data_IF_269263947987
#
_entry.id   IF_269263947987
#
_cell.length_a   1.000
_cell.length_b   1.000
_cell.length_c   1.000
_cell.angle_alpha   90.00
_cell.angle_beta   90.00
_cell.angle_gamma   90.00
#
_symmetry.space_group_name_H-M   'P 1'
#
loop_
_entity.id
_entity.type
_entity.pdbx_description
1 polymer ?
#
# COMPACT_ATOMS: atom_id res chain seq x y z
N UNK A 1 24.78 17.45 5.24
CA UNK A 1 25.19 18.59 6.77
C UNK A 1 26.87 18.20 6.86
N UNK A 2 27.54 18.87 7.17
CA UNK A 2 29.00 18.27 7.67
C UNK A 2 29.14 17.35 8.63
N UNK A 3 30.53 16.36 8.47
CA UNK A 3 30.49 15.18 9.44
C UNK A 3 31.04 15.36 11.21
N UNK A 4 31.51 16.54 11.41
CA UNK A 4 31.81 17.26 12.76
C UNK A 4 30.60 17.52 13.31
N UNK A 5 29.68 17.38 13.10
CA UNK A 5 28.68 17.41 14.00
C UNK A 5 27.67 15.78 14.57
N UNK A 6 28.21 14.91 14.58
CA UNK A 6 27.80 13.64 14.83
C UNK A 6 28.34 13.30 15.99
N UNK A 7 29.24 13.89 16.46
CA UNK A 7 29.57 13.18 17.86
C UNK A 7 29.29 13.85 19.14
N UNK A 8 28.67 13.14 19.47
CA UNK A 8 28.36 13.29 21.04
C UNK A 8 27.46 12.86 21.41
N UNK A 9 26.86 11.66 21.98
CA UNK A 9 25.81 10.74 22.01
C UNK A 9 26.25 9.47 22.79
N UNK A 10 27.49 9.36 23.43
CA UNK A 10 27.82 8.10 24.12
C UNK A 10 28.04 7.63 25.65
N UNK A 11 27.93 8.97 26.22
CA UNK A 11 28.33 8.67 27.81
C UNK A 11 27.25 8.29 28.94
N UNK A 12 25.94 8.47 28.62
CA UNK A 12 24.90 8.03 29.27
C UNK A 12 24.44 6.98 28.44
N UNK A 13 24.79 6.71 27.32
CA UNK A 13 24.13 5.44 26.51
C UNK A 13 24.66 4.40 26.78
N UNK A 14 25.76 4.15 27.39
CA UNK A 14 26.76 3.22 27.86
C UNK A 14 26.27 1.98 29.07
N UNK A 15 25.63 2.99 29.95
CA UNK A 15 24.12 2.41 30.82
C UNK A 15 23.28 2.26 30.64
N UNK A 16 22.54 2.65 29.64
CA UNK A 16 21.17 2.65 29.54
C UNK A 16 21.03 1.82 28.12
N UNK A 17 21.61 2.28 26.96
CA UNK A 17 21.89 1.81 25.54
C UNK A 17 21.85 0.39 25.49
N UNK A 18 20.71 -0.58 24.85
CA UNK A 18 20.81 -1.60 24.25
C UNK A 18 20.96 -1.15 22.82
N UNK A 19 22.27 -0.85 22.17
CA UNK A 19 22.55 -0.71 20.93
C UNK A 19 21.89 -1.24 19.55
N UNK A 20 21.01 -2.41 19.89
CA UNK A 20 20.18 -2.74 18.92
C UNK A 20 18.30 -2.22 18.85
N UNK A 21 18.49 -0.83 19.62
CA UNK A 21 17.44 -0.27 19.48
C UNK A 21 17.04 0.82 18.73
N UNK A 22 17.72 1.38 18.04
CA UNK A 22 18.34 2.50 17.54
C UNK A 22 18.43 2.52 16.11
N UNK A 23 18.61 1.28 15.58
CA UNK A 23 18.87 0.90 14.28
C UNK A 23 18.38 1.45 12.89
N UNK A 24 17.05 1.53 13.03
CA UNK A 24 16.12 2.02 11.81
C UNK A 24 16.72 2.79 10.64
N UNK A 25 16.87 4.62 11.66
CA UNK A 25 17.32 5.57 10.60
C UNK A 25 19.31 5.64 10.10
N UNK A 26 19.53 4.82 10.80
CA UNK A 26 21.46 4.86 10.96
C UNK A 26 21.61 3.45 9.43
N UNK A 27 20.74 2.74 9.78
CA UNK A 27 20.97 1.48 8.41
C UNK A 27 20.19 1.85 7.43
N UNK A 28 18.70 2.71 7.52
CA UNK A 28 18.62 3.49 6.15
C UNK A 28 19.41 4.29 5.65
N UNK A 29 20.11 5.39 6.24
CA UNK A 29 21.06 6.41 5.97
C UNK A 29 22.45 5.92 5.99
N UNK A 30 22.81 4.79 6.25
CA UNK A 30 23.78 3.50 5.63
C UNK A 30 23.93 3.08 4.03
N UNK A 31 22.91 1.88 4.39
CA UNK A 31 22.19 2.11 3.09
C UNK A 31 22.27 3.00 1.53
N UNK A 32 21.98 3.83 2.55
CA UNK A 32 21.94 4.98 0.96
C UNK A 32 22.89 5.47 0.97
N UNK A 33 24.28 5.32 1.93
CA UNK A 33 25.31 6.04 1.78
C UNK A 33 26.32 5.21 0.63
N UNK A 34 26.25 3.51 0.71
CA UNK A 34 26.79 2.64 0.66
C UNK A 34 27.26 2.76 -1.09
N UNK A 35 26.26 3.46 -1.68
CA UNK A 35 26.04 3.68 -3.81
C UNK A 35 24.97 4.16 -3.90
N UNK A 36 24.82 5.01 -4.54
CA UNK A 36 23.86 5.17 -5.01
C UNK A 36 22.74 4.32 -5.53
N UNK A 37 22.05 4.38 -5.57
CA UNK A 37 21.12 3.16 -5.94
C UNK A 37 21.02 1.75 -5.49
N UNK A 38 21.74 1.32 -4.50
CA UNK A 38 22.06 0.02 -4.15
C UNK A 38 20.97 -0.23 -2.94
N UNK A 39 21.12 0.51 -2.03
CA UNK A 39 20.01 -0.04 -0.70
C UNK A 39 18.77 0.36 -0.80
N UNK A 40 18.05 1.00 -2.14
CA UNK A 40 16.89 0.79 -2.59
C UNK A 40 16.46 -0.49 -2.53
N UNK A 41 17.00 -1.47 -2.98
CA UNK A 41 17.55 -3.39 -3.26
C UNK A 41 16.83 -4.21 -2.15
N UNK A 42 18.05 -2.78 -1.09
CA UNK A 42 17.92 -4.12 0.50
C UNK A 42 16.67 -3.84 1.33
N UNK A 43 16.20 -2.27 1.56
CA UNK A 43 15.22 -2.01 2.37
C UNK A 43 14.06 -2.63 1.46
N UNK A 44 13.37 -3.39 0.29
CA UNK A 44 12.40 -3.67 0.17
C UNK A 44 11.14 -2.57 0.06
N UNK A 45 11.20 -1.61 -0.34
CA UNK A 45 10.19 -0.86 -0.35
C UNK A 45 9.03 -0.77 -1.20
N UNK A 46 7.85 -0.77 -0.49
CA UNK A 46 6.61 -0.88 -1.20
C UNK A 46 6.54 -0.09 -2.35
N UNK A 47 5.98 -0.97 -3.74
CA UNK A 47 5.25 -0.89 -5.05
C UNK A 47 4.17 -1.08 -5.25
N UNK A 48 3.39 -0.34 -5.76
CA UNK A 48 1.77 -0.57 -6.17
C UNK A 48 1.87 -1.69 -7.31
N UNK A 49 2.27 -1.56 -8.23
CA UNK A 49 2.87 -2.66 -8.89
C UNK A 49 2.72 -4.56 -8.71
N UNK A 50 3.55 -4.59 -7.51
CA UNK A 50 3.24 -5.31 -6.77
C UNK A 50 2.15 -6.03 -5.87
N UNK A 51 1.26 -5.42 -5.93
CA UNK A 51 -0.68 -5.50 -5.51
C UNK A 51 -1.16 -5.24 -6.11
N UNK A 52 -0.98 -4.57 -7.65
CA UNK A 52 -2.25 -4.08 -8.12
C UNK A 52 -2.28 -2.56 -7.49
N UNK A 53 -2.25 -1.87 -6.53
CA UNK A 53 -2.83 -0.52 -5.71
C UNK A 53 -2.61 0.24 -6.87
N UNK A 54 -3.88 1.56 -7.22
CA UNK A 54 -3.72 2.77 -7.22
C UNK A 54 -2.68 3.31 -7.19
N UNK A 55 -1.99 4.09 -7.77
CA UNK A 55 -0.49 4.52 -7.47
C UNK A 55 -1.13 6.09 -7.50
N UNK A 56 -1.76 6.36 -7.00
CA UNK A 56 -2.56 7.81 -6.80
C UNK A 56 -2.21 8.28 -5.29
N UNK A 57 -1.14 8.92 -5.47
CA UNK A 57 -0.77 9.55 -3.66
C UNK A 57 -1.34 11.06 -3.64
N UNK A 58 -1.81 10.80 -2.74
CA UNK A 58 -2.13 12.63 -2.04
C UNK A 58 -0.59 13.50 -1.93
N UNK A 59 -0.18 14.66 -2.79
CA UNK A 59 0.51 15.01 -2.74
C UNK A 59 0.70 15.60 -1.16
N UNK A 60 1.48 15.98 -0.53
CA UNK A 60 1.73 16.43 1.27
C UNK A 60 2.47 17.78 0.55
N UNK A 61 1.61 18.54 0.15
CA UNK A 61 2.16 19.85 -0.04
C UNK A 61 2.55 21.22 1.09
N UNK A 62 2.64 20.65 1.88
CA UNK A 62 3.27 21.04 3.50
C UNK A 62 4.68 20.83 3.63
N UNK A 63 5.62 19.75 2.60
CA UNK A 63 6.83 19.81 2.72
C UNK A 63 7.75 20.06 2.55
N UNK A 64 8.94 20.45 3.24
CA UNK A 64 9.75 21.20 2.80
C UNK A 64 10.57 20.54 1.54
N UNK A 65 11.16 21.05 0.06
CA UNK A 65 12.04 19.89 -0.57
C UNK A 65 13.00 19.95 -0.99
N UNK A 66 13.38 18.84 -0.53
CA UNK A 66 14.94 17.98 -0.52
C UNK A 66 15.54 18.25 1.02
N UNK A 67 14.57 17.99 2.08
CA UNK A 67 14.88 17.27 3.19
C UNK A 67 14.93 15.72 3.45
N UNK A 68 17.07 15.13 3.33
CA UNK A 68 16.70 13.81 3.22
C UNK A 68 15.69 12.85 4.39
N UNK A 69 15.58 13.57 5.40
CA UNK A 69 14.63 13.08 6.41
C UNK A 69 13.54 12.43 6.27
N UNK A 70 13.39 13.14 5.07
CA UNK A 70 11.85 12.92 4.51
C UNK A 70 12.10 11.96 2.92
N UNK A 71 12.01 10.89 3.11
CA UNK A 71 12.26 10.03 1.48
C UNK A 71 10.81 10.20 0.62
N UNK A 72 10.63 10.43 -0.75
CA UNK A 72 9.71 10.47 -1.69
C UNK A 72 8.92 9.05 -2.38
N UNK A 73 8.30 8.80 -1.69
CA UNK A 73 7.48 7.58 -3.18
C UNK A 73 8.27 7.63 -4.16
N UNK A 74 8.68 9.05 -4.82
CA UNK A 74 9.43 9.20 -6.38
C UNK A 74 11.23 8.86 -5.86
N UNK A 75 11.60 8.71 -4.66
CA UNK A 75 12.76 8.43 -4.55
C UNK A 75 13.00 6.52 -4.60
N UNK A 76 12.26 6.10 -4.34
CA UNK A 76 11.91 4.77 -3.98
C UNK A 76 10.63 4.26 -5.76
N UNK A 77 10.33 4.46 -6.17
CA UNK A 77 9.41 4.07 -7.46
C UNK A 77 9.27 4.99 -8.37
N UNK A 78 9.07 5.10 -9.72
CA UNK A 78 8.97 5.67 -10.72
C UNK A 78 7.63 6.66 -10.40
N UNK A 79 7.32 8.11 -10.66
CA UNK A 79 6.46 8.71 -10.25
C UNK A 79 4.89 8.40 -11.57
N UNK A 80 3.76 8.32 -10.73
CA UNK A 80 2.95 7.90 -11.66
C UNK A 80 2.42 9.49 -12.67
N UNK A 81 2.15 8.92 -13.90
CA UNK A 81 1.79 10.66 -14.64
C UNK A 81 0.45 10.66 -14.49
N UNK A 82 0.07 11.60 -15.37
CA UNK A 82 -1.38 11.33 -15.30
C UNK A 82 -2.53 10.51 -16.36
N UNK A 83 -1.25 9.90 -17.21
CA UNK A 83 -1.89 8.35 -18.13
C UNK A 83 -2.24 7.55 -17.44
N UNK A 84 -0.86 7.13 -16.28
CA UNK A 84 -1.31 5.86 -15.43
C UNK A 84 -2.30 6.01 -14.91
N UNK A 85 -3.42 7.37 -14.32
CA UNK A 85 -4.51 7.25 -13.66
C UNK A 85 -5.48 6.49 -14.77
N UNK A 86 -5.56 7.17 -16.51
CA UNK A 86 -6.39 7.22 -16.98
C UNK A 86 -6.71 5.80 -17.09
N UNK A 87 -8.17 5.66 -18.25
CA UNK A 87 -8.83 4.42 -18.18
C UNK A 87 -8.51 3.94 -19.68
N UNK A 88 -7.97 3.01 -20.14
CA UNK A 88 -7.64 2.56 -21.69
C UNK A 88 -8.62 2.38 -22.63
N UNK A 89 -9.21 3.43 -23.62
CA UNK A 89 -10.64 3.48 -24.27
C UNK A 89 -10.11 2.92 -25.51
N UNK A 90 -9.34 2.54 -26.05
CA UNK A 90 -8.88 1.51 -27.06
C UNK A 90 -9.48 0.42 -27.74
N UNK A 91 -10.52 0.27 -28.20
CA UNK A 91 -11.21 -1.22 -28.56
C UNK A 91 -10.09 -1.97 -29.34
N UNK A 92 -9.16 -1.51 -29.98
CA UNK A 92 -8.15 -2.51 -30.16
C UNK A 92 -7.17 -3.04 -29.47
N UNK A 93 -6.95 -2.48 -28.30
CA UNK A 93 -6.06 -2.90 -26.94
C UNK A 93 -6.83 -3.96 -26.16
N UNK A 94 -6.15 -4.98 -26.50
CA UNK A 94 -6.40 -6.16 -25.12
C UNK A 94 -6.64 -5.82 -23.52
N UNK A 95 -6.47 -4.68 -23.51
CA UNK A 95 -6.52 -4.32 -21.61
C UNK A 95 -7.72 -2.96 -21.82
N UNK A 96 -8.47 -2.59 -23.07
CA UNK A 96 -9.54 -1.90 -23.10
C UNK A 96 -10.40 -2.17 -21.66
N UNK A 97 -10.64 -0.59 -21.12
CA UNK A 97 -11.33 -0.81 -20.16
C UNK A 97 -10.63 -0.81 -18.71
N UNK A 98 -9.35 -0.86 -18.87
CA UNK A 98 -8.52 -1.74 -17.54
C UNK A 98 -8.22 0.13 -17.01
N UNK A 99 -8.04 0.36 -16.14
CA UNK A 99 -7.01 1.29 -15.52
C UNK A 99 -5.04 0.93 -15.98
N UNK A 100 -4.89 2.46 -17.07
CA UNK A 100 -3.07 1.97 -17.24
C UNK A 100 -2.41 1.53 -15.80
N UNK A 101 -2.32 1.84 -14.91
CA UNK A 101 -1.37 1.22 -14.30
C UNK A 101 -1.80 -0.10 -14.05
N UNK A 102 -2.60 -0.42 -14.42
CA UNK A 102 -2.86 -2.40 -14.31
C UNK A 102 -2.30 -2.61 -15.40
N UNK A 103 -2.11 -2.18 -16.53
CA UNK A 103 -1.72 -2.79 -17.67
C UNK A 103 -1.35 -2.68 -19.42
N UNK A 104 -1.71 -0.93 -19.28
CA UNK A 104 -1.00 -0.23 -20.25
C UNK A 104 -0.31 1.51 -19.93
N UNK A 105 1.18 0.94 -19.95
CA UNK A 105 2.58 1.91 -19.73
C UNK A 105 2.87 2.42 -21.07
N UNK A 106 1.93 2.28 -22.51
CA UNK A 106 2.60 2.35 -23.67
C UNK A 106 2.35 4.22 -24.14
N UNK A 107 3.82 4.63 -23.92
CA UNK A 107 3.79 5.99 -23.92
C UNK A 107 2.94 6.81 -25.24
N UNK A 108 2.47 7.46 -24.92
CA UNK A 108 1.15 8.63 -26.06
C UNK A 108 2.05 9.21 -26.89
N UNK A 109 3.15 9.89 -26.75
CA UNK A 109 4.09 10.63 -26.95
C UNK A 109 6.09 10.63 -26.41
N UNK A 110 6.61 11.34 -26.84
CA UNK A 110 8.30 11.20 -26.15
C UNK A 110 8.34 12.01 -25.13
N UNK A 111 7.23 12.34 -24.37
CA UNK A 111 7.48 13.23 -23.12
C UNK A 111 6.80 12.38 -21.86
N UNK A 112 6.22 11.23 -22.29
CA UNK A 112 5.25 10.73 -21.50
C UNK A 112 5.95 9.12 -21.28
N UNK A 113 6.54 9.59 -19.68
CA UNK A 113 6.86 8.48 -19.02
C UNK A 113 6.46 6.99 -18.82
N UNK A 114 6.40 6.25 -19.51
CA UNK A 114 5.76 4.51 -18.95
C UNK A 114 5.99 4.34 -17.78
N UNK A 115 5.03 4.15 -16.95
CA UNK A 115 4.81 3.75 -15.46
C UNK A 115 4.40 2.21 -15.50
N UNK A 116 5.78 1.51 -14.51
CA UNK A 116 5.59 0.16 -14.82
C UNK A 116 4.08 -0.47 -13.95
N UNK A 117 3.11 -1.28 -14.89
CA UNK A 117 2.72 -1.91 -14.70
C UNK A 117 2.40 -3.02 -14.12
N UNK A 118 1.75 -3.38 -13.52
CA UNK A 118 1.29 -4.52 -12.85
C UNK A 118 1.47 -5.74 -13.25
N UNK A 119 1.06 -6.07 -14.29
CA UNK A 119 1.32 -7.16 -15.84
C UNK A 119 2.54 -7.16 -16.36
N UNK A 120 3.52 -5.63 -16.37
CA UNK A 120 4.62 -5.77 -16.59
C UNK A 120 5.51 -6.03 -15.79
N UNK A 121 5.39 -6.12 -14.11
CA UNK A 121 5.43 -6.60 -13.39
C UNK A 121 5.76 -8.40 -12.96
N UNK A 122 4.39 -9.06 -13.24
CA UNK A 122 3.97 -9.93 -13.33
C UNK A 122 4.94 -11.02 -14.41
N UNK A 123 5.15 -9.70 -15.77
CA UNK A 123 5.42 -10.50 -16.66
C UNK A 123 7.25 -10.93 -16.69
N UNK A 124 7.74 -9.72 -15.85
CA UNK A 124 9.45 -9.44 -15.29
C UNK A 124 9.20 -10.83 -14.34
N UNK A 125 8.46 -10.79 -13.19
CA UNK A 125 8.94 -11.98 -11.83
C UNK A 125 8.81 -13.23 -12.89
N UNK A 126 7.60 -13.69 -14.00
CA UNK A 126 7.72 -14.55 -14.35
C UNK A 126 8.95 -15.12 -15.42
N UNK A 127 9.29 -14.05 -15.93
CA UNK A 127 10.33 -14.33 -17.16
C UNK A 127 11.84 -14.46 -15.70
N UNK A 128 11.91 -13.72 -14.57
CA UNK A 128 12.90 -14.79 -13.66
C UNK A 128 12.57 -15.64 -12.94
N UNK A 129 11.69 -16.77 -13.33
CA UNK A 129 11.07 -17.56 -12.85
C UNK A 129 11.61 -18.93 -14.14
N UNK A 130 11.82 -18.23 -14.82
CA UNK A 130 12.03 -19.31 -15.84
C UNK A 130 13.55 -18.80 -16.22
N UNK A 131 14.41 -18.17 -16.14
CA UNK A 131 15.52 -18.23 -16.20
C UNK A 131 16.59 -18.84 -15.62
N UNK A 132 15.94 -19.98 -14.26
CA UNK A 132 17.04 -20.71 -13.80
C UNK A 132 16.33 -22.26 -13.44
N UNK A 133 17.27 -22.51 -12.56
CA UNK A 133 16.91 -24.02 -11.63
C UNK A 133 15.76 -24.25 -11.10
N UNK A 134 14.45 -24.89 -11.09
CA UNK A 134 13.46 -24.70 -10.53
C UNK A 134 13.25 -25.30 -8.97
N UNK A 135 14.28 -25.50 -8.44
CA UNK A 135 14.70 -25.88 -7.03
C UNK A 135 15.06 -24.71 -6.52
N UNK A 136 15.78 -23.33 -7.40
CA UNK A 136 15.98 -22.14 -6.95
C UNK A 136 15.50 -20.99 -6.31
N UNK A 137 15.72 -20.83 -4.91
CA UNK A 137 14.71 -20.08 -3.78
C UNK A 137 14.37 -18.78 -4.71
N UNK A 138 15.18 -18.68 -5.72
CA UNK A 138 15.40 -16.85 -6.29
C UNK A 138 14.42 -17.20 -7.47
N UNK A 139 14.41 -18.28 -8.25
CA UNK A 139 13.33 -18.59 -9.18
C UNK A 139 12.03 -18.96 -8.19
N UNK A 140 11.86 -19.65 -7.31
CA UNK A 140 10.74 -20.01 -6.31
C UNK A 140 9.75 -18.67 -5.99
N UNK A 141 10.91 -17.65 -5.44
CA UNK A 141 10.73 -16.07 -4.86
C UNK A 141 9.75 -15.39 -6.23
N UNK A 142 10.52 -15.31 -7.44
CA UNK A 142 9.69 -14.49 -8.31
C UNK A 142 8.93 -15.59 -8.60
N UNK A 143 8.41 -16.93 -8.76
CA UNK A 143 7.18 -17.24 -9.29
C UNK A 143 6.34 -16.94 -8.19
N UNK A 144 6.14 -17.12 -6.76
CA UNK A 144 5.80 -16.29 -5.69
C UNK A 144 5.07 -15.49 -6.10
N UNK A 145 6.59 -14.05 -6.08
CA UNK A 145 5.54 -12.81 -6.89
C UNK A 145 4.95 -12.58 -7.65
N UNK A 146 5.30 -13.38 -8.46
CA UNK A 146 3.99 -13.18 -10.10
C UNK A 146 2.81 -14.19 -9.79
N UNK A 147 2.80 -15.13 -8.76
CA UNK A 147 1.19 -15.61 -8.63
C UNK A 147 0.47 -14.81 -7.18
N UNK A 148 1.53 -14.26 -6.39
CA UNK A 148 0.84 -13.42 -5.65
C UNK A 148 -0.34 -11.46 -6.60
N UNK A 149 1.13 -11.05 -7.70
CA UNK A 149 -0.12 -10.45 -8.37
C UNK A 149 -1.38 -10.77 -9.08
N UNK A 150 -1.08 -12.47 -9.60
CA UNK A 150 -2.29 -12.77 -10.54
C UNK A 150 -3.29 -12.66 -9.56
N UNK A 151 -3.39 -13.01 -8.08
CA UNK A 151 -4.32 -13.30 -6.64
C UNK A 151 -4.77 -11.94 -6.67
N UNK A 152 -3.77 -11.32 -6.53
CA UNK A 152 -4.43 -9.31 -5.32
C UNK A 152 -5.40 -9.42 -7.27
N UNK A 153 -5.01 -9.52 -8.38
CA UNK A 153 -6.07 -8.77 -9.03
C UNK A 153 -7.55 -9.59 -9.54
N UNK A 154 -7.58 -10.39 -8.32
CA UNK A 154 -9.06 -10.68 -8.36
C UNK A 154 -9.54 -10.18 -6.90
N UNK A 155 -8.51 -10.32 -6.15
CA UNK A 155 -8.93 -9.84 -4.85
C UNK A 155 -9.11 -8.42 -4.55
N UNK A 156 -8.18 -7.86 -4.92
CA UNK A 156 -8.44 -6.15 -4.77
C UNK A 156 -8.63 -5.18 -6.17
N UNK A 157 -9.39 -6.03 -7.19
CA UNK A 157 -10.16 -4.80 -8.24
C UNK A 157 -11.19 -5.20 -8.15
N UNK A 158 -11.81 -4.03 -9.02
CA UNK A 158 -13.44 -4.67 -8.67
C UNK A 158 -13.85 -6.50 -9.82
N UNK A 159 -13.06 -6.84 -10.67
CA UNK A 159 -12.93 -7.33 -11.60
C UNK A 159 -14.21 -8.48 -11.19
N UNK A 160 -13.98 -9.06 -9.78
CA UNK A 160 -15.30 -9.77 -9.50
C UNK A 160 -16.72 -9.66 -9.39
N UNK A 161 -17.08 -7.75 -8.87
CA UNK A 161 -18.18 -7.63 -9.26
C UNK A 161 -18.52 -7.14 -10.37
N UNK A 162 -17.67 -6.77 -11.62
CA UNK A 162 -17.72 -6.74 -12.83
C UNK A 162 -18.60 -7.67 -13.32
N UNK A 163 -17.56 -8.88 -13.11
CA UNK A 163 -18.10 -10.10 -13.82
C UNK A 163 -19.41 -10.89 -13.58
N UNK A 164 -19.24 -10.64 -11.84
CA UNK A 164 -21.20 -10.79 -11.56
C UNK A 164 -21.99 -9.83 -12.22
N UNK A 165 -21.69 -8.69 -12.50
CA UNK A 165 -22.59 -7.77 -13.16
C UNK A 165 -23.00 -8.42 -14.69
N UNK A 166 -21.80 -8.37 -15.12
CA UNK A 166 -21.97 -9.24 -16.49
C UNK A 166 -22.97 -10.62 -16.74
N UNK A 167 -23.23 -10.86 -15.39
CA UNK A 167 -24.16 -12.61 -15.28
C UNK A 167 -25.77 -11.71 -15.06
N UNK A 168 -26.12 -10.51 -15.02
CA UNK A 168 -26.77 -10.23 -14.15
C UNK A 168 -27.08 -10.02 -12.85
N UNK A 169 -26.33 -10.33 -12.09
CA UNK A 169 -26.37 -10.24 -10.44
C UNK A 169 -26.28 -8.24 -10.42
N UNK A 170 -26.75 -8.21 -9.27
CA UNK A 170 -26.54 -6.75 -8.78
C UNK A 170 -25.85 -6.31 -7.46
N UNK A 171 -24.57 -5.96 -7.90
CA UNK A 171 -23.29 -5.64 -6.91
C UNK A 171 -23.10 -4.78 -6.87
N UNK A 172 -22.41 -4.00 -6.15
CA UNK A 172 -21.64 -2.58 -5.99
C UNK A 172 -20.41 -2.90 -7.00
N UNK A 173 -19.93 -1.86 -7.32
CA UNK A 173 -18.76 -2.10 -8.69
C UNK A 173 -17.59 -1.22 -7.87
N UNK A 174 -17.66 -0.68 -6.85
CA UNK A 174 -16.92 0.54 -6.36
C UNK A 174 -16.73 1.75 -7.22
N UNK A 175 -17.50 1.99 -7.79
CA UNK A 175 -17.51 3.40 -8.68
C UNK A 175 -18.62 4.53 -8.42
N UNK A 176 -18.38 5.38 -8.03
CA UNK A 176 -19.26 6.27 -7.56
C UNK A 176 -20.60 6.29 -8.40
N UNK A 177 -20.00 6.23 -9.96
CA UNK A 177 -20.89 6.23 -11.22
C UNK A 177 -21.54 4.72 -11.36
N UNK A 178 -22.23 4.20 -10.70
CA UNK A 178 -22.39 2.96 -10.71
C UNK A 178 -23.35 2.48 -12.11
N UNK A 179 -22.40 1.98 -13.41
CA UNK A 179 -23.37 2.13 -14.45
C UNK A 179 -24.23 0.47 -14.67
N UNK A 180 -25.56 0.43 -14.93
CA UNK A 180 -26.00 -1.10 -14.94
C UNK A 180 -25.32 -1.95 -16.39
N UNK A 181 -24.73 -1.55 -17.69
CA UNK A 181 -24.29 -1.72 -17.98
C UNK A 181 -22.09 -1.67 -17.83
N UNK A 182 -21.92 -2.93 -17.77
CA UNK A 182 -20.99 -3.90 -17.29
C UNK A 182 -19.81 -3.39 -18.35
N UNK A 183 -20.10 -3.39 -19.58
CA UNK A 183 -19.08 -2.87 -20.44
C UNK A 183 -18.41 -1.14 -20.19
N UNK A 184 -19.08 -0.77 -20.09
CA UNK A 184 -18.75 0.92 -18.94
C UNK A 184 -18.05 0.63 -17.77
N UNK A 185 -18.05 0.17 -16.73
CA UNK A 185 -17.54 0.14 -16.03
C UNK A 185 -16.00 -0.32 -16.00
N UNK A 186 -14.90 0.52 -15.74
CA UNK A 186 -14.02 0.41 -15.52
C UNK A 186 -13.15 -0.74 -14.49
N UNK A 187 -12.53 -1.41 -15.03
CA UNK A 187 -11.51 -2.36 -13.56
C UNK A 187 -10.41 -1.37 -13.25
N UNK A 188 -10.91 -1.30 -11.58
CA UNK A 188 -10.09 -0.10 -11.32
C UNK A 188 -9.77 -1.24 -9.93
N UNK A 189 -8.33 -0.71 -9.50
CA UNK A 189 -7.96 -1.01 -8.06
C UNK A 189 -8.01 0.30 -7.03
N UNK A 190 -7.65 -0.78 -5.84
CA UNK A 190 -7.59 0.54 -4.54
C UNK A 190 -6.28 1.23 -4.30
N UNK A 191 -6.76 2.48 -3.96
CA UNK A 191 -5.39 3.41 -3.33
C UNK A 191 -5.34 2.92 -1.92
N UNK A 192 -3.72 2.84 -1.54
CA UNK A 192 -3.32 2.65 -0.18
C UNK A 192 -2.96 3.67 0.69
N UNK A 193 -4.14 3.63 1.78
CA UNK A 193 -3.86 4.99 2.37
C UNK A 193 -3.86 4.21 3.94
N UNK A 194 -4.24 5.18 4.64
CA UNK A 194 -4.21 5.38 6.38
C UNK A 194 -4.95 4.22 7.06
N UNK A 195 -5.78 4.00 6.77
CA UNK A 195 -6.80 2.90 7.30
C UNK A 195 -5.81 1.23 6.80
N UNK A 196 -5.85 1.40 5.50
CA UNK A 196 -4.79 0.24 4.87
C UNK A 196 -3.83 -0.06 5.85
N UNK A 197 -3.01 1.08 5.92
CA UNK A 197 -1.82 1.00 6.75
C UNK A 197 -2.10 0.51 8.33
N UNK A 198 -3.15 0.76 8.92
CA UNK A 198 -3.77 0.80 10.26
C UNK A 198 -3.99 -0.84 10.16
N UNK A 199 -4.62 -0.92 9.32
CA UNK A 199 -5.11 -2.67 9.62
C UNK A 199 -4.27 -3.28 9.28
N UNK A 200 -2.83 -3.34 8.24
CA UNK A 200 -1.99 -4.10 7.77
C UNK A 200 -0.98 -4.11 9.27
N UNK A 201 -1.07 -2.84 9.90
CA UNK A 201 -0.15 -3.33 11.49
C UNK A 201 -0.37 -3.11 12.40
N UNK A 202 -2.04 -3.35 12.52
CA UNK A 202 -3.05 -3.62 13.56
C UNK A 202 -2.54 -4.84 14.35
N UNK A 203 -2.60 -5.95 14.07
CA UNK A 203 -2.19 -6.63 15.02
C UNK A 203 -0.52 -6.49 15.51
N UNK A 204 0.28 -5.95 14.81
CA UNK A 204 1.84 -5.55 15.66
C UNK A 204 1.28 -4.38 16.77
N UNK A 205 0.51 -3.43 16.19
CA UNK A 205 -0.12 -1.91 17.59
C UNK A 205 -0.66 -2.46 18.28
N UNK A 206 -1.02 -4.03 18.68
CA UNK A 206 -1.73 -4.23 20.22
C UNK A 206 -0.80 -3.31 21.23
N UNK A 207 0.69 -3.99 20.78
CA UNK A 207 1.77 -3.16 22.14
C UNK A 207 1.86 -1.67 21.75
N UNK A 208 0.90 -0.62 21.01
CA UNK A 208 1.14 0.55 20.45
C UNK A 208 0.09 1.36 21.29
N UNK A 209 -0.85 0.46 21.96
CA UNK A 209 -2.58 0.84 22.54
C UNK A 209 -1.82 1.82 23.70
N UNK A 210 -0.76 2.27 24.10
CA UNK A 210 -0.07 3.64 24.94
C UNK A 210 1.14 4.05 24.42
N UNK A 211 0.29 5.23 23.38
CA UNK A 211 0.82 6.11 22.39
C UNK A 211 2.03 7.03 23.09
N UNK A 212 1.94 7.15 24.84
CA UNK A 212 2.55 7.53 25.33
C UNK A 212 3.56 6.86 26.29
N UNK A 213 3.20 5.64 26.13
CA UNK A 213 4.54 4.99 26.97
C UNK A 213 5.74 5.22 26.16
N UNK A 214 5.82 5.30 25.23
CA UNK A 214 7.44 5.84 24.36
C UNK A 214 7.63 7.58 24.83
N UNK A 215 6.66 8.18 24.90
CA UNK A 215 6.46 9.76 25.59
C UNK A 215 7.19 9.89 26.93
N UNK A 216 6.90 9.13 27.60
CA UNK A 216 7.24 9.14 29.22
C UNK A 216 8.53 8.54 29.20
N UNK A 217 8.90 7.24 28.63
CA UNK A 217 10.03 6.37 28.91
C UNK A 217 11.51 7.32 27.83
N UNK A 218 11.90 8.35 28.15
CA UNK A 218 13.31 9.32 27.64
C UNK A 218 14.16 8.07 27.09
N UNK A 219 14.06 7.80 25.99
CA UNK A 219 14.95 7.13 25.08
C UNK A 219 15.99 7.89 24.12
N UNK A 220 15.88 9.40 24.37
CA UNK A 220 16.94 10.19 23.97
C UNK A 220 15.81 10.42 22.56
N UNK A 221 16.31 11.97 22.21
CA UNK A 221 16.15 12.51 20.48
C UNK A 221 16.93 12.66 19.99
N UNK A 222 16.70 12.38 18.78
CA UNK A 222 18.19 12.86 17.50
C UNK A 222 17.53 13.84 16.70
N UNK A 223 18.09 15.16 16.72
CA UNK A 223 17.24 16.18 15.64
C UNK A 223 16.66 15.75 14.31
N UNK A 224 15.60 16.02 14.26
CA UNK A 224 15.25 15.42 13.22
C UNK A 224 14.91 13.87 12.91
N UNK A 225 15.30 13.47 13.63
CA UNK A 225 14.63 11.99 13.80
C UNK A 225 12.86 11.46 13.95
N UNK A 226 12.82 10.64 13.14
CA UNK A 226 11.17 10.02 13.41
C UNK A 226 10.96 8.85 13.88
N UNK A 227 10.05 9.06 14.73
CA UNK A 227 9.96 7.13 15.19
C UNK A 227 8.48 7.08 14.23
N UNK A 228 8.50 5.48 14.32
CA UNK A 228 6.99 4.87 13.80
C UNK A 228 5.99 5.74 14.29
N UNK A 229 5.85 5.76 15.91
CA UNK A 229 4.64 6.95 16.22
C UNK A 229 4.62 8.29 15.50
N UNK A 230 5.86 8.62 15.30
CA UNK A 230 5.66 10.18 14.70
C UNK A 230 5.00 10.05 13.51
N UNK A 231 5.06 8.90 12.44
CA UNK A 231 4.79 8.88 11.55
C UNK A 231 3.11 8.41 11.34
N UNK A 232 2.86 7.87 12.07
CA UNK A 232 1.50 7.14 12.27
C UNK A 232 0.37 8.40 12.98
N UNK A 233 1.28 9.33 14.18
CA UNK A 233 0.69 10.48 14.29
C UNK A 233 0.38 11.54 13.35
N UNK A 234 1.29 11.53 12.69
CA UNK A 234 1.59 12.61 11.10
C UNK A 234 0.21 12.30 10.69
N UNK A 235 0.43 11.08 10.21
CA UNK A 235 -0.54 10.64 9.05
C UNK A 235 -2.44 10.96 9.33
N UNK A 236 -2.18 10.34 11.20
CA UNK A 236 -3.55 10.46 11.57
C UNK A 236 -3.94 12.07 12.10
N UNK A 237 -3.10 12.68 12.23
CA UNK A 237 -3.10 14.55 12.28
C UNK A 237 -3.80 15.46 10.74
N UNK A 238 -2.85 14.66 9.38
CA UNK A 238 -2.96 14.75 8.12
C UNK A 238 -4.58 14.41 7.55
N UNK A 239 -4.69 13.47 8.16
CA UNK A 239 -5.99 12.36 7.95
C UNK A 239 -7.40 13.32 8.16
N UNK A 240 -7.66 13.68 9.38
CA UNK A 240 -8.75 14.71 10.23
C UNK A 240 -8.67 16.08 10.12
N UNK A 241 -7.39 16.40 9.17
CA UNK A 241 -7.35 17.46 8.96
C UNK A 241 -7.85 18.76 9.85
N UNK A 242 -7.53 18.85 10.43
CA UNK A 242 -7.76 20.01 11.78
C UNK A 242 -7.03 20.94 11.91
N UNK A 243 -6.99 22.22 11.66
CA UNK A 243 -5.88 22.93 11.75
C UNK A 243 -5.47 22.91 13.21
N UNK A 244 -6.07 23.26 14.17
CA UNK A 244 -5.78 23.29 15.51
C UNK A 244 -4.60 22.06 16.11
N UNK A 245 -5.21 20.73 15.95
CA UNK A 245 -4.72 19.74 16.13
C UNK A 245 -2.80 19.11 15.53
N UNK A 246 -2.76 20.00 14.05
CA UNK A 246 -2.03 20.14 13.31
C UNK A 246 -1.03 21.54 13.81
N UNK A 247 -1.14 22.15 14.37
CA UNK A 247 -0.34 23.11 14.99
C UNK A 247 -0.11 22.65 16.18
N UNK A 248 -0.90 22.01 17.22
CA UNK A 248 0.04 21.26 18.39
C UNK A 248 0.61 20.50 18.23
N UNK A 249 0.68 19.50 16.97
CA UNK A 249 1.38 18.93 16.76
C UNK A 249 3.04 19.26 16.23
N UNK A 250 2.83 20.02 14.91
CA UNK A 250 3.68 20.61 14.42
C UNK A 250 4.90 21.51 15.52
N UNK A 251 3.88 21.97 16.55
CA UNK A 251 4.75 22.59 17.70
C UNK A 251 5.33 21.11 18.71
N UNK A 252 5.00 20.28 18.72
CA UNK A 252 5.47 19.54 19.61
C UNK A 252 6.46 18.89 18.94
N UNK A 253 6.45 19.01 17.82
CA UNK A 253 7.78 18.19 16.78
C UNK A 253 9.39 18.99 16.69
N UNK A 254 8.79 20.42 16.43
CA UNK A 254 9.61 21.56 16.63
C UNK A 254 10.22 21.43 18.09
N UNK A 255 9.42 21.35 18.77
CA UNK A 255 9.69 21.68 20.24
C UNK A 255 10.75 20.58 20.84
N UNK A 256 10.63 19.05 19.87
CA UNK A 256 11.51 17.91 20.45
C UNK A 256 12.33 17.90 19.63
N UNK A 257 12.36 18.56 18.56
CA UNK A 257 13.76 19.17 17.51
C UNK A 257 15.09 19.83 18.21
N UNK A 258 14.31 20.91 19.11
CA UNK A 258 14.77 21.78 19.44
C UNK A 258 15.81 21.45 20.43
N UNK A 259 14.76 20.38 21.60
CA UNK A 259 15.64 19.82 22.72
C UNK A 259 16.73 18.73 22.25
N UNK A 260 16.57 18.01 21.07
CA UNK A 260 17.63 16.98 20.98
C UNK A 260 18.72 17.79 20.19
N UNK A 261 18.76 18.99 19.73
CA UNK A 261 20.10 19.79 19.81
C UNK A 261 20.81 20.44 20.64
N UNK A 262 20.54 20.16 22.07
CA UNK A 262 20.94 20.74 23.31
C UNK A 262 21.96 19.74 23.92
N UNK A 263 23.18 20.40 24.16
CA UNK A 263 24.73 20.09 24.95
C UNK A 263 23.61 19.74 26.30
N UNK A 264 24.20 18.59 27.05
CA UNK A 264 24.18 18.17 28.62
C UNK A 264 23.92 19.25 29.62
N UNK A 265 24.88 19.89 29.37
CA UNK A 265 25.41 21.36 30.15
C UNK A 265 24.72 22.23 30.05
N UNK A 266 23.49 22.45 28.78
CA UNK A 266 22.46 23.87 28.94
C UNK A 266 20.73 23.34 29.45
N UNK A 267 20.73 22.00 30.07
CA UNK A 267 19.45 21.61 30.47
C UNK A 267 18.79 23.16 31.17
N UNK A 268 19.65 23.27 32.17
CA UNK A 268 18.97 24.34 33.08
C UNK A 268 18.86 25.36 32.79
N UNK A 269 19.25 26.11 31.43
CA UNK A 269 18.66 27.06 31.54
C UNK A 269 17.87 26.76 30.31
N UNK A 270 17.01 25.96 29.72
CA UNK A 270 16.07 25.68 29.06
C UNK A 270 14.74 24.75 29.74
N UNK A 271 14.60 25.34 30.74
CA UNK A 271 13.51 24.66 31.88
C UNK A 271 12.46 24.95 30.70
N UNK A 272 12.15 26.39 30.50
CA UNK A 272 11.03 26.80 29.76
C UNK A 272 10.70 25.88 28.93
N UNK A 273 11.67 25.86 28.01
CA UNK A 273 11.20 25.05 26.83
C UNK A 273 11.27 23.12 26.85
N UNK A 274 11.89 22.54 27.61
CA UNK A 274 11.14 21.96 28.88
C UNK A 274 9.77 21.51 28.92
N UNK A 275 9.72 22.19 29.94
CA UNK A 275 8.15 22.33 30.82
C UNK A 275 6.94 23.08 29.63
N UNK A 276 7.45 23.64 28.68
CA UNK A 276 6.56 23.62 27.30
C UNK A 276 6.46 22.27 26.41
N UNK A 277 7.80 21.12 26.38
CA UNK A 277 7.15 20.53 25.53
C UNK A 277 6.41 19.41 26.39
N UNK A 278 6.72 19.07 27.79
CA UNK A 278 5.93 18.25 28.64
C UNK A 278 4.56 19.03 28.48
N UNK A 279 4.31 20.02 28.43
CA UNK A 279 3.21 20.47 28.31
C UNK A 279 2.15 20.20 27.07
N UNK A 280 2.87 20.57 25.95
CA UNK A 280 2.36 20.36 24.69
C UNK A 280 2.34 19.14 24.07
N UNK A 281 2.90 17.57 24.98
CA UNK A 281 3.48 16.46 24.89
C UNK A 281 1.83 16.26 25.43
N UNK A 282 1.70 16.38 26.52
CA UNK A 282 0.22 16.10 27.32
C UNK A 282 -0.91 16.62 26.30
N UNK A 283 -1.26 17.79 25.92
CA UNK A 283 -1.95 18.25 25.55
C UNK A 283 -2.17 17.36 24.21
N UNK A 284 -1.02 16.75 23.50
CA UNK A 284 -1.32 15.92 22.30
C UNK A 284 -1.70 14.67 22.38
N UNK A 285 -0.71 14.09 23.63
CA UNK A 285 -1.31 12.85 24.39
C UNK A 285 -3.24 12.78 24.61
N UNK A 286 -3.67 13.98 25.01
CA UNK A 286 -5.04 13.71 25.13
C UNK A 286 -6.25 14.05 24.77
N UNK A 287 -5.68 14.35 22.89
CA UNK A 287 -6.06 14.61 21.84
C UNK A 287 -6.43 13.08 20.90
N UNK A 288 -4.92 12.97 20.88
CA UNK A 288 -4.65 12.16 20.36
C UNK A 288 -4.87 9.89 20.78
N UNK A 289 -4.60 10.51 21.80
CA UNK A 289 -5.23 8.82 22.38
C UNK A 289 -6.55 8.45 22.75
N UNK A 290 -7.54 9.08 22.18
CA UNK A 290 -8.76 8.82 22.14
C UNK A 290 -8.99 8.43 20.20
N UNK A 291 -8.49 9.10 19.83
CA UNK A 291 -8.50 8.46 18.23
C UNK A 291 -7.90 7.61 17.86
N UNK A 292 -6.46 7.43 18.10
CA UNK A 292 -6.21 6.36 18.44
C UNK A 292 -6.82 4.56 18.76
N UNK A 293 -7.23 4.90 19.90
CA UNK A 293 -7.96 4.43 20.74
C UNK A 293 -9.16 3.78 19.73
N UNK A 294 -10.09 4.72 19.62
CA UNK A 294 -10.95 4.50 18.26
C UNK A 294 -11.00 4.15 17.09
N UNK A 295 -9.34 4.23 16.68
CA UNK A 295 -9.23 3.90 15.06
C UNK A 295 -8.27 1.94 15.14
N UNK A 296 -7.37 2.10 16.32
CA UNK A 296 -7.13 0.71 16.56
C UNK A 296 -8.44 0.05 16.44
N UNK A 297 -9.35 0.01 18.18
CA UNK A 297 -11.25 -0.60 17.85
C UNK A 297 -11.77 -1.08 16.31
N UNK A 298 -11.80 0.26 15.91
CA UNK A 298 -12.53 0.10 14.76
C UNK A 298 -12.13 -0.97 13.83
N UNK A 299 -10.55 -0.70 13.11
CA UNK A 299 -9.50 -1.44 12.10
C UNK A 299 -9.74 -3.14 13.22
N UNK A 300 -9.56 -3.52 14.22
CA UNK A 300 -9.61 -4.56 15.04
C UNK A 300 -10.87 -5.15 14.83
N UNK A 301 -11.76 -3.99 14.74
CA UNK A 301 -13.26 -4.70 14.91
C UNK A 301 -13.90 -5.13 13.79
N UNK A 302 -14.58 -6.47 13.27
CA UNK A 302 -14.84 -6.45 12.56
C UNK A 302 -16.00 -5.95 11.67
N UNK A 303 -16.61 -4.34 12.54
CA UNK A 303 -17.12 -3.43 11.56
C UNK A 303 -16.13 -3.01 10.68
N UNK A 304 -15.16 -2.48 10.50
CA UNK A 304 -14.69 -2.46 9.42
C UNK A 304 -14.41 -3.49 7.99
N UNK A 305 -14.59 -4.74 8.94
CA UNK A 305 -14.28 -5.81 7.61
C UNK A 305 -15.75 -6.56 7.26
N UNK A 306 -16.91 -6.00 8.03
CA UNK A 306 -17.98 -6.48 7.73
C UNK A 306 -19.50 -5.40 7.05
N UNK A 307 -18.73 -4.30 7.61
CA UNK A 307 -19.77 -3.46 7.05
C UNK A 307 -19.41 -2.01 5.99
N UNK A 308 -19.88 -2.56 4.65
CA UNK A 308 -18.97 -1.39 3.38
C UNK A 308 -19.81 -0.50 3.65
N UNK A 309 -21.19 -0.07 4.32
CA UNK A 309 -21.04 1.28 4.81
C UNK A 309 -20.46 2.21 5.81
N UNK A 310 -20.00 1.50 6.98
CA UNK A 310 -18.84 1.89 7.63
C UNK A 310 -17.25 2.26 6.87
N UNK A 311 -17.11 1.15 6.30
CA UNK A 311 -15.94 1.46 5.50
C UNK A 311 -15.95 3.01 4.85
N UNK A 312 -17.24 2.97 3.89
CA UNK A 312 -17.51 4.31 3.11
C UNK A 312 -17.51 5.65 3.83
N UNK A 313 -18.32 5.20 5.09
CA UNK A 313 -17.71 6.76 6.15
C UNK A 313 -16.93 7.47 6.65
N UNK A 314 -16.28 6.07 7.11
CA UNK A 314 -14.76 6.36 7.43
C UNK A 314 -13.81 6.61 6.81
N UNK A 315 -13.59 5.89 5.52
CA UNK A 315 -12.59 6.91 4.51
C UNK A 315 -12.96 7.46 3.34
N UNK A 316 -14.10 8.55 3.81
CA UNK A 316 -15.02 9.69 3.10
C UNK A 316 -15.68 9.40 2.21
N UNK A 317 -17.30 10.48 2.06
CA UNK A 317 -17.26 11.13 2.28
C UNK A 317 -16.57 12.37 1.24
N UNK A 318 -15.77 11.95 0.72
CA UNK A 318 -15.11 12.34 -0.62
C UNK A 318 -15.48 11.79 -2.00
N UNK A 319 -15.75 12.64 -3.42
CA UNK A 319 -16.06 11.70 -4.85
C UNK A 319 -14.75 11.00 -5.00
N UNK A 320 -14.10 10.11 -4.85
CA UNK A 320 -12.70 9.24 -5.68
C UNK A 320 -13.30 8.40 -6.93
N UNK A 321 -14.32 8.91 -7.25
CA UNK A 321 -14.80 8.35 -8.78
C UNK A 321 -14.19 6.67 -8.97
N UNK A 322 -13.13 6.88 -10.26
CA UNK A 322 -12.79 5.67 -10.51
C UNK A 322 -11.81 5.43 -9.84
N UNK A 323 -11.46 5.79 -7.88
CA UNK A 323 -10.49 5.57 -7.25
C UNK A 323 -11.12 5.31 -6.11
N UNK A 324 -11.52 3.67 -5.95
CA UNK A 324 -11.93 3.45 -4.40
C UNK A 324 -10.45 3.38 -3.95
N UNK A 325 -10.68 3.11 -2.78
CA UNK A 325 -9.62 2.81 -1.43
C UNK A 325 -9.24 0.80 -1.51
N UNK A 326 -8.24 0.62 -0.79
CA UNK A 326 -7.42 -0.56 -0.83
C UNK A 326 -8.78 -1.75 -0.33
N UNK A 327 -9.19 -0.83 0.90
CA UNK A 327 -9.50 -1.98 2.13
C UNK A 327 -11.51 -2.16 1.28
N UNK A 328 -12.09 -0.85 0.45
CA UNK A 328 -12.82 -0.91 -0.24
C UNK A 328 -13.45 -2.16 -1.21
N UNK A 329 -11.80 -2.43 -2.16
CA UNK A 329 -12.34 -3.80 -2.81
C UNK A 329 -11.86 -4.60 -2.37
N UNK A 330 -11.20 -4.65 -1.20
CA UNK A 330 -10.46 -5.95 -0.71
C UNK A 330 -11.09 -7.39 -0.14
N UNK A 331 -10.95 -8.41 -1.16
CA UNK A 331 -11.69 -9.40 -0.71
C UNK A 331 -10.68 -10.92 -0.53
N UNK A 332 -9.52 -10.61 0.13
CA UNK A 332 -8.68 -11.39 0.94
C UNK A 332 -9.35 -11.92 2.36
N UNK A 333 -9.91 -10.74 2.69
CA UNK A 333 -10.36 -11.44 4.23
C UNK A 333 -11.36 -12.28 3.95
N UNK A 334 -11.55 -13.16 4.76
CA UNK A 334 -12.66 -14.36 4.49
C UNK A 334 -13.74 -13.77 5.41
N UNK A 335 -14.12 -12.41 5.51
CA UNK A 335 -15.65 -11.94 6.11
C UNK A 335 -15.86 -11.69 4.85
N UNK A 336 -15.18 -11.58 3.62
CA UNK A 336 -15.80 -10.40 2.90
C UNK A 336 -16.81 -11.60 1.68
N UNK A 337 -18.16 -11.04 1.98
CA UNK A 337 -18.97 -11.73 1.05
C UNK A 337 -18.41 -12.62 -0.29
N UNK A 338 -17.82 -11.50 -1.07
CA UNK A 338 -17.05 -12.22 -2.43
C UNK A 338 -15.95 -12.78 -2.37
N UNK A 339 -15.17 -13.25 -1.24
CA UNK A 339 -13.77 -13.78 -0.43
C UNK A 339 -13.77 -15.26 -1.51
N UNK A 340 -14.74 -15.89 -0.96
CA UNK A 340 -14.60 -17.26 -1.96
C UNK A 340 -14.76 -17.29 -3.32
N UNK A 341 -15.67 -16.31 -3.89
CA UNK A 341 -15.88 -16.43 -5.28
C UNK A 341 -14.23 -15.82 -6.07
N UNK A 342 -13.94 -15.00 -5.25
CA UNK A 342 -12.53 -14.57 -6.15
C UNK A 342 -11.34 -15.50 -5.88
N UNK A 343 -11.38 -15.84 -4.50
CA UNK A 343 -10.06 -16.85 -4.50
C UNK A 343 -10.66 -17.95 -5.30
N UNK A 344 -11.65 -18.49 -5.89
CA UNK A 344 -11.94 -19.38 -6.89
C UNK A 344 -11.66 -19.26 -7.86
N UNK A 345 -11.95 -17.80 -8.49
CA UNK A 345 -11.37 -17.18 -9.55
C UNK A 345 -9.87 -17.34 -9.60
N UNK A 346 -9.28 -16.83 -8.68
CA UNK A 346 -7.30 -16.33 -8.25
C UNK A 346 -7.06 -18.18 -8.49
N UNK A 347 -7.47 -19.17 -7.89
CA UNK A 347 -7.05 -20.84 -7.96
C UNK A 347 -7.12 -21.26 -9.56
N UNK A 348 -8.19 -20.69 -10.21
CA UNK A 348 -7.86 -21.21 -11.35
C UNK A 348 -6.56 -20.77 -12.24
N UNK A 349 -7.13 -19.41 -12.32
CA UNK A 349 -6.06 -18.46 -12.99
C UNK A 349 -4.37 -18.82 -12.47
N UNK A 350 -4.14 -18.86 -11.02
CA UNK A 350 -2.55 -19.85 -10.41
C UNK A 350 -2.31 -20.87 -11.58
N UNK A 351 -3.14 -21.69 -11.29
CA UNK A 351 -3.14 -23.38 -12.08
C UNK A 351 -2.95 -23.17 -13.52
N UNK A 352 -3.78 -22.39 -14.18
CA UNK A 352 -3.68 -22.36 -15.53
C UNK A 352 -1.82 -22.13 -15.97
N UNK A 353 -1.86 -20.85 -14.64
CA UNK A 353 -0.40 -20.32 -15.49
C UNK A 353 0.74 -20.96 -14.56
N UNK A 354 0.43 -22.01 -13.73
CA UNK A 354 1.37 -23.06 -13.24
C UNK A 354 1.86 -24.34 -13.76
N UNK A 355 0.55 -24.31 -14.89
CA UNK A 355 0.85 -25.83 -15.45
C UNK A 355 1.45 -25.49 -16.67
N UNK A 356 1.48 -23.91 -17.39
CA UNK A 356 1.97 -23.68 -18.36
C UNK A 356 3.81 -23.34 -17.93
N UNK A 357 3.68 -22.94 -16.92
CA UNK A 357 5.32 -22.69 -16.17
C UNK A 357 6.28 -24.29 -15.74
N UNK A 358 5.32 -25.21 -15.24
CA UNK A 358 5.62 -25.97 -15.00
C UNK A 358 6.23 -27.40 -16.86
N UNK A 359 5.59 -26.40 -17.56
CA UNK A 359 5.54 -27.27 -19.07
C UNK A 359 6.98 -26.89 -19.43
N UNK A 360 7.10 -25.48 -19.46
CA UNK A 360 8.29 -24.92 -19.43
C UNK A 360 9.18 -25.59 -18.99
N UNK A 361 9.39 -25.54 -18.02
CA UNK A 361 10.36 -26.20 -17.05
C UNK A 361 10.59 -27.41 -17.60
N UNK A 362 9.93 -28.69 -17.91
CA UNK A 362 10.32 -29.93 -18.93
C UNK A 362 10.78 -29.33 -20.05
N UNK A 363 10.32 -28.76 -21.03
CA UNK A 363 10.63 -28.10 -22.37
C UNK A 363 11.03 -26.77 -22.55
N UNK A 364 12.25 -26.38 -22.15
CA UNK A 364 12.56 -24.83 -22.40
C UNK A 364 12.67 -24.17 -23.46
N UNK A 365 11.49 -24.73 -24.13
CA UNK A 365 11.43 -23.41 -26.25
C UNK A 365 10.81 -21.71 -25.68
N UNK A 366 11.32 -21.16 -26.52
CA UNK A 366 10.68 -20.21 -27.04
C UNK A 366 9.40 -20.06 -26.67
N UNK A 367 8.57 -20.91 -27.65
CA UNK A 367 7.29 -20.99 -28.03
C UNK A 367 6.17 -21.66 -26.61
N UNK A 368 7.11 -22.59 -25.28
CA UNK A 368 6.49 -22.81 -24.19
C UNK A 368 6.60 -21.44 -23.12
N UNK A 369 8.08 -20.80 -23.58
CA UNK A 369 8.04 -19.24 -23.25
C UNK A 369 7.10 -18.70 -23.03
N UNK A 370 6.51 -17.87 -24.35
CA UNK A 370 5.37 -17.45 -24.98
C UNK A 370 4.83 -18.02 -24.41
N UNK A 371 3.81 -19.23 -24.53
CA UNK A 371 2.47 -19.44 -24.05
C UNK A 371 2.50 -19.35 -22.44
N UNK A 372 3.25 -19.23 -21.88
CA UNK A 372 2.92 -19.08 -20.33
C UNK A 372 3.01 -17.17 -20.19
N UNK A 373 3.64 -16.58 -20.62
CA UNK A 373 3.27 -14.71 -21.16
C UNK A 373 2.19 -14.42 -21.47
N UNK A 374 1.23 -15.53 -22.23
CA UNK A 374 0.19 -15.04 -23.17
C UNK A 374 -0.98 -15.57 -22.20
N UNK A 375 -0.91 -16.69 -21.53
CA UNK A 375 -1.67 -17.21 -20.34
C UNK A 375 -2.32 -16.36 -19.21
N UNK A 376 -1.08 -15.42 -18.68
CA UNK A 376 -1.40 -14.29 -18.09
C UNK A 376 -1.98 -13.53 -18.78
N UNK A 377 -1.62 -13.12 -19.69
CA UNK A 377 -2.45 -11.87 -20.81
C UNK A 377 -3.79 -12.21 -20.65
N UNK A 378 -4.16 -13.55 -20.59
CA UNK A 378 -5.60 -13.70 -20.86
C UNK A 378 -6.71 -13.02 -19.49
N UNK A 379 -5.81 -13.46 -18.53
CA UNK A 379 -6.61 -12.90 -17.11
C UNK A 379 -6.84 -11.39 -16.61
N UNK A 380 -5.47 -10.67 -17.27
CA UNK A 380 -5.42 -9.21 -17.40
C UNK A 380 -6.38 -8.50 -18.32
N UNK A 381 -7.68 -8.79 -18.33
CA UNK A 381 -8.48 -8.26 -19.29
C UNK A 381 -9.61 -8.17 -19.03
N UNK A 382 -10.80 -7.14 -19.36
CA UNK A 382 -11.83 -6.70 -19.14
C UNK A 382 -12.92 -7.96 -18.89
N UNK A 383 -13.74 -7.91 -17.91
CA UNK A 383 -14.83 -9.36 -17.99
C UNK A 383 -15.78 -9.40 -19.69
N UNK A 384 -15.85 -8.00 -20.32
CA UNK A 384 -16.85 -8.01 -21.33
C UNK A 384 -15.40 -8.83 -22.50
N UNK A 385 -14.37 -9.35 -22.45
CA UNK A 385 -13.72 -9.73 -23.71
C UNK A 385 -13.24 -10.76 -23.19
N UNK A 386 -13.76 -11.13 -22.32
CA UNK A 386 -13.41 -12.93 -21.62
C UNK A 386 -14.40 -13.84 -21.35
N UNK A 387 -14.88 -14.59 -20.80
CA UNK A 387 -15.74 -15.65 -20.90
C UNK A 387 -15.47 -16.99 -19.76
N UNK A 388 -14.47 -17.54 -19.61
CA UNK A 388 -13.38 -18.31 -18.54
C UNK A 388 -14.13 -18.34 -17.25
N UNK A 389 -14.45 -17.66 -16.82
CA UNK A 389 -15.08 -17.52 -15.67
C UNK A 389 -16.77 -17.11 -15.60
N UNK A 390 -17.43 -17.39 -16.73
CA UNK A 390 -18.69 -16.83 -16.77
C UNK A 390 -19.54 -18.20 -16.30
N UNK A 391 -19.18 -19.05 -16.52
CA UNK A 391 -19.59 -20.74 -15.73
C UNK A 391 -19.52 -21.01 -14.37
N UNK A 392 -18.29 -20.66 -14.17
CA UNK A 392 -18.36 -20.64 -12.42
C UNK A 392 -18.75 -19.43 -11.76
N UNK A 393 -18.96 -18.24 -12.00
CA UNK A 393 -19.53 -17.41 -11.70
C UNK A 393 -21.34 -17.55 -11.84
N UNK A 394 -21.96 -18.31 -12.44
CA UNK A 394 -23.29 -18.51 -12.60
C UNK A 394 -23.59 -19.59 -11.63
N UNK A 395 -22.67 -20.65 -11.49
CA UNK A 395 -23.07 -21.81 -10.64
C UNK A 395 -22.06 -20.95 -9.13
N UNK A 396 -21.40 -20.27 -8.90
CA UNK A 396 -21.34 -19.62 -7.05
C UNK A 396 -22.79 -18.90 -6.76
N UNK A 397 -22.66 -17.89 -7.71
CA UNK A 397 -23.90 -17.07 -6.94
C UNK A 397 -25.37 -17.72 -7.18
N UNK A 398 -25.60 -18.67 -7.70
CA UNK A 398 -26.76 -19.68 -7.69
C UNK A 398 -26.85 -20.20 -5.84
N UNK A 399 -25.88 -21.03 -5.62
CA UNK A 399 -25.39 -21.27 -4.40
C UNK A 399 -25.51 -20.14 -3.30
N UNK A 400 -24.77 -19.15 -3.66
CA UNK A 400 -24.90 -17.71 -3.20
C UNK A 400 -25.21 -16.55 -2.58
N UNK A 401 -26.78 -16.93 -2.55
CA UNK A 401 -27.96 -15.41 -2.68
C UNK A 401 -27.14 -14.72 -1.59
N UNK A 402 -26.94 -15.35 -0.06
CA UNK A 402 -26.91 -13.96 0.33
C UNK A 402 -25.79 -13.38 0.48
N UNK A 403 -24.90 -13.45 -0.45
CA UNK A 403 -23.60 -13.49 -0.73
C UNK A 403 -23.32 -12.03 -1.43
N UNK A 404 -24.37 -12.69 -2.57
CA UNK A 404 -25.13 -11.09 -3.58
C UNK A 404 -25.50 -10.08 -3.03
N UNK A 405 -26.72 -10.66 -1.93
CA UNK A 405 -27.18 -9.68 -1.24
C UNK A 405 -26.32 -8.63 -0.22
N UNK A 406 -25.11 -9.04 0.05
CA UNK A 406 -24.49 -8.68 0.97
C UNK A 406 -23.38 -7.58 0.37
N UNK A 407 -23.32 -7.96 -0.94
CA UNK A 407 -22.43 -7.34 -1.80
C UNK A 407 -23.13 -6.44 -2.42
N UNK A 408 -24.30 -5.79 -2.48
CA UNK A 408 -25.16 -4.42 -2.91
C UNK A 408 -24.93 -3.15 -1.91
#
# INVERSE_FOLDING_TARGET
MPKDKQCCYKAIALAVYKSNAAMPLQLFSDLWLIEPHKGKHIVGVYRPQEHIDNPQMEKDERRPVGDPRYADYEDFNEAPNQKSHQTNKSLASPHYNLKNYIADSTPENTDDSAFPTALEYLLEQLEISMSGDIKSRHVLRALGNAFHVLEDFFAHTNFTEVALIKQGYQVDDHVQQSDSDYRKIPIVSGTFGLWDTLASIGPKLGDLVDPLKSMEEYKGFMYGERRLEDFIITAIVEWINIAEISRIWNTYLSLRDQLAGLNEALYADKAREIAQFVRTARTLASVIKPIISFMLKFAGSGILQHSHGAIRLVQGWGNYGENPTHTQLGKDDHHNALHMLAAKLAIKAVEDVGQRWIAYHHNPTASNKQAVKDTVKRYFVHPARTNWMDGDIRQWARANPQAIRAAR
#
